data_IF_883707694976
#
_entry.id   IF_883707694976
#
_cell.length_a   1.000
_cell.length_b   1.000
_cell.length_c   1.000
_cell.angle_alpha   90.00
_cell.angle_beta   90.00
_cell.angle_gamma   90.00
#
_symmetry.space_group_name_H-M   'P 1'
#
loop_
_entity.id
_entity.type
_entity.pdbx_description
1 polymer ?
#
# COMPACT_ATOMS: atom_id res chain seq x y z
N UNK A 1 1.31 61.05 28.53
CA UNK A 1 1.28 61.12 27.51
C UNK A 1 1.80 59.65 26.50
N UNK A 2 0.65 58.52 26.99
CA UNK A 2 0.28 57.46 26.35
C UNK A 2 1.23 56.65 25.48
N UNK A 3 2.07 55.32 26.65
CA UNK A 3 2.37 54.50 26.48
C UNK A 3 1.17 53.17 26.03
N UNK A 4 0.62 53.81 25.77
CA UNK A 4 -1.25 52.49 25.52
C UNK A 4 -0.45 51.75 23.81
N UNK A 5 -0.12 52.23 23.04
CA UNK A 5 -0.20 52.38 21.50
C UNK A 5 0.91 51.02 20.70
N UNK A 6 2.03 50.86 21.74
CA UNK A 6 2.82 49.80 21.74
C UNK A 6 2.15 48.81 22.25
N UNK A 7 1.67 49.17 23.67
CA UNK A 7 1.02 47.66 24.17
C UNK A 7 -0.04 47.23 23.17
N UNK A 8 -1.18 47.85 22.72
CA UNK A 8 -2.13 47.62 22.06
C UNK A 8 -1.69 47.11 20.87
N UNK A 9 -0.49 46.86 20.38
CA UNK A 9 -0.24 46.54 18.86
C UNK A 9 0.38 45.64 19.01
N UNK A 10 1.30 45.14 20.13
CA UNK A 10 1.43 43.43 20.67
C UNK A 10 0.33 42.88 20.75
N UNK A 11 -0.61 43.20 21.34
CA UNK A 11 -1.61 42.23 21.62
C UNK A 11 -2.46 42.07 20.74
N UNK A 12 -2.64 42.68 19.75
CA UNK A 12 -3.16 43.00 18.35
C UNK A 12 -2.10 41.60 17.58
N UNK A 13 -1.21 42.06 17.54
CA UNK A 13 -0.06 40.98 16.76
C UNK A 13 0.06 39.68 17.64
N UNK A 14 0.49 39.48 18.80
CA UNK A 14 0.41 38.49 19.56
C UNK A 14 -1.25 37.44 19.43
N UNK A 15 -2.41 38.22 19.55
CA UNK A 15 -3.56 37.80 19.25
C UNK A 15 -4.18 36.92 17.49
N UNK A 16 -3.10 37.98 16.62
CA UNK A 16 -3.21 37.43 15.15
C UNK A 16 -2.71 36.22 15.13
N UNK A 17 -0.81 35.95 15.96
CA UNK A 17 -0.10 34.79 15.41
C UNK A 17 -0.91 33.53 16.30
N UNK A 18 -1.70 33.99 17.44
CA UNK A 18 -2.43 32.97 18.21
C UNK A 18 -3.52 32.81 17.37
N UNK A 19 -4.08 32.95 16.56
CA UNK A 19 -5.71 33.16 15.72
C UNK A 19 -4.57 32.39 14.79
N UNK A 20 -3.99 32.21 13.96
CA UNK A 20 -2.72 31.91 13.06
C UNK A 20 -2.25 30.22 13.32
N UNK A 21 -1.79 30.21 14.52
CA UNK A 21 -1.12 28.82 15.29
C UNK A 21 -2.24 27.90 14.92
N UNK A 22 -3.84 28.87 15.51
CA UNK A 22 -5.32 27.70 16.21
C UNK A 22 -5.45 27.36 14.56
N UNK A 23 -5.73 28.46 13.72
CA UNK A 23 -6.54 27.76 12.31
C UNK A 23 -5.43 26.42 11.46
N UNK A 24 -3.96 26.92 11.39
CA UNK A 24 -3.30 25.84 10.72
C UNK A 24 -3.35 24.62 11.83
N UNK A 25 -3.18 24.78 13.04
CA UNK A 25 -3.52 23.38 13.64
C UNK A 25 -4.52 22.77 13.71
N UNK A 26 -5.93 23.51 13.32
CA UNK A 26 -7.09 22.76 13.13
C UNK A 26 -7.31 22.06 11.36
N UNK A 27 -6.18 22.75 10.25
CA UNK A 27 -6.34 22.35 9.48
C UNK A 27 -5.36 20.72 9.29
N UNK A 28 -4.28 21.12 9.80
CA UNK A 28 -3.20 20.07 10.54
C UNK A 28 -4.61 18.50 10.56
N UNK A 29 -5.21 18.97 11.44
CA UNK A 29 -5.66 18.05 12.58
C UNK A 29 -7.05 17.66 11.22
N UNK A 30 -7.19 17.93 10.46
CA UNK A 30 -8.30 17.86 9.40
C UNK A 30 -7.73 17.20 8.24
N UNK A 31 -6.12 17.49 7.91
CA UNK A 31 -5.75 16.71 7.04
C UNK A 31 -5.39 15.57 7.74
N UNK A 32 -4.83 15.17 8.95
CA UNK A 32 -4.26 13.82 9.61
C UNK A 32 -5.68 12.93 9.09
N UNK A 33 -6.59 13.60 9.59
CA UNK A 33 -8.17 12.55 9.95
C UNK A 33 -8.65 12.31 8.33
N UNK A 34 -8.34 13.38 7.55
CA UNK A 34 -8.55 12.83 6.45
C UNK A 34 -6.75 11.42 5.26
N UNK A 35 -6.56 11.35 6.45
CA UNK A 35 -5.26 10.38 5.65
C UNK A 35 -4.56 11.21 4.98
N UNK A 36 -4.22 12.71 4.39
CA UNK A 36 -3.42 13.60 3.86
C UNK A 36 -2.16 14.08 4.25
N UNK A 37 -1.76 13.08 4.84
CA UNK A 37 -0.31 13.78 5.42
C UNK A 37 0.73 14.32 4.52
N UNK A 38 0.80 14.39 3.26
CA UNK A 38 1.69 15.17 2.50
C UNK A 38 1.44 16.84 2.91
N UNK A 39 0.26 17.05 3.00
CA UNK A 39 -0.26 18.29 3.20
C UNK A 39 -0.28 18.87 5.06
N UNK A 40 -0.64 17.72 6.12
CA UNK A 40 -0.34 18.11 6.77
C UNK A 40 1.39 18.43 7.01
N UNK A 41 1.94 17.54 6.58
CA UNK A 41 3.63 17.99 6.55
C UNK A 41 4.37 19.14 6.07
N UNK A 42 3.62 19.71 5.28
CA UNK A 42 4.18 20.68 4.51
C UNK A 42 3.33 21.69 5.34
N UNK A 43 2.51 21.68 6.00
CA UNK A 43 2.08 22.99 6.52
C UNK A 43 3.21 22.54 8.24
N UNK A 44 3.33 21.54 8.91
CA UNK A 44 4.22 21.32 10.12
C UNK A 44 5.12 21.95 9.83
N UNK A 45 5.52 21.99 8.58
CA UNK A 45 7.11 22.22 8.30
C UNK A 45 7.45 23.66 8.25
N UNK A 46 6.42 24.38 7.59
CA UNK A 46 6.51 26.02 7.56
C UNK A 46 6.04 26.53 8.79
N UNK A 47 5.15 25.92 9.93
CA UNK A 47 4.68 26.74 10.85
C UNK A 47 5.11 25.89 12.25
N UNK A 48 5.55 26.51 13.44
CA UNK A 48 5.74 26.43 14.70
C UNK A 48 4.74 26.59 15.50
N UNK A 49 4.57 24.98 16.04
CA UNK A 49 3.04 25.42 16.87
C UNK A 49 3.60 25.14 18.46
N UNK A 50 2.65 26.13 19.12
CA UNK A 50 3.15 26.26 20.82
C UNK A 50 2.85 24.94 21.72
N UNK A 51 3.66 23.27 20.47
CA UNK A 51 3.53 21.61 20.91
C UNK A 51 4.93 21.35 21.25
N UNK A 52 5.26 20.38 22.46
CA UNK A 52 6.57 20.26 22.85
C UNK A 52 6.89 19.08 21.65
N UNK A 53 5.52 18.25 20.69
CA UNK A 53 5.12 16.91 20.62
C UNK A 53 5.39 17.29 19.00
N UNK A 54 5.73 18.58 18.37
CA UNK A 54 6.06 19.02 16.58
C UNK A 54 7.23 17.93 16.15
N UNK A 55 8.42 17.83 16.36
CA UNK A 55 9.39 17.62 16.31
C UNK A 55 9.18 16.00 15.53
N UNK A 56 8.33 14.91 16.78
CA UNK A 56 7.97 13.87 16.73
C UNK A 56 6.73 13.84 15.69
N UNK A 57 5.55 14.65 15.73
CA UNK A 57 4.85 14.88 14.65
C UNK A 57 5.27 14.80 12.94
N UNK A 58 6.39 15.32 13.14
CA UNK A 58 7.12 16.07 11.71
C UNK A 58 8.27 14.85 11.32
N UNK A 59 8.35 14.19 11.85
CA UNK A 59 9.51 12.47 12.11
C UNK A 59 8.52 11.47 11.19
N UNK A 60 7.60 11.69 12.02
CA UNK A 60 6.38 10.13 11.91
C UNK A 60 5.42 10.82 10.64
N UNK A 61 5.47 11.63 10.06
CA UNK A 61 4.68 12.38 8.72
C UNK A 61 5.25 11.97 7.78
N UNK A 62 6.93 12.44 7.80
CA UNK A 62 8.23 12.14 7.45
C UNK A 62 8.05 10.83 6.72
N UNK A 63 8.34 9.35 7.84
CA UNK A 63 8.08 8.52 7.64
C UNK A 63 7.22 7.61 6.70
N UNK A 64 6.28 8.17 6.81
CA UNK A 64 4.86 7.42 6.53
C UNK A 64 4.88 7.80 5.36
N UNK A 65 5.39 9.47 4.26
CA UNK A 65 5.27 10.05 3.16
C UNK A 65 6.03 9.40 2.11
N UNK A 66 7.47 8.96 3.39
CA UNK A 66 8.12 8.01 2.15
C UNK A 66 8.24 6.44 2.53
N UNK A 67 7.60 6.02 3.05
CA UNK A 67 6.67 5.01 3.12
C UNK A 67 5.78 4.59 1.38
N UNK A 68 5.06 5.15 1.67
CA UNK A 68 4.20 6.08 0.02
C UNK A 68 4.73 6.40 -0.97
N UNK A 69 5.63 6.98 -1.02
CA UNK A 69 6.62 7.55 -1.83
C UNK A 69 7.70 6.47 -2.11
N UNK A 70 8.60 5.83 -1.68
CA UNK A 70 9.38 5.35 -1.52
C UNK A 70 9.46 3.80 -1.56
N UNK A 71 8.59 3.13 -1.07
CA UNK A 71 8.10 1.61 -0.58
C UNK A 71 8.96 1.34 0.36
N UNK A 72 9.54 2.32 0.76
CA UNK A 72 10.56 2.01 2.32
C UNK A 72 9.16 1.33 3.86
N UNK A 73 9.72 0.49 4.46
CA UNK A 73 8.64 0.12 4.90
C UNK A 73 9.01 1.06 6.31
N UNK A 74 7.84 0.84 7.22
CA UNK A 74 7.46 1.99 8.38
C UNK A 74 7.93 0.92 9.06
N UNK A 75 8.75 1.71 10.65
CA UNK A 75 9.95 1.63 11.47
C UNK A 75 9.10 0.28 12.38
N UNK A 76 7.82 0.18 12.07
CA UNK A 76 7.01 -0.52 13.39
C UNK A 76 6.99 -1.86 12.37
N UNK A 77 6.80 -2.00 11.06
CA UNK A 77 6.50 -3.00 10.09
C UNK A 77 8.48 -3.49 10.34
N UNK A 78 9.03 -2.82 10.56
CA UNK A 78 10.64 -3.02 10.68
C UNK A 78 11.27 -3.95 11.72
N UNK A 79 10.70 -3.67 12.94
CA UNK A 79 10.62 -4.61 14.09
C UNK A 79 10.56 -5.57 14.38
N UNK A 80 9.61 -6.04 13.40
CA UNK A 80 8.78 -6.82 13.39
C UNK A 80 9.54 -8.49 13.47
N UNK A 81 9.48 -9.41 14.19
CA UNK A 81 9.84 -10.34 13.96
C UNK A 81 9.75 -11.39 12.77
N UNK A 82 9.34 -10.83 11.72
CA UNK A 82 8.54 -12.26 10.55
C UNK A 82 10.17 -11.54 9.53
N UNK A 83 10.01 -12.58 8.26
CA UNK A 83 10.97 -12.59 7.23
C UNK A 83 11.17 -11.55 6.27
N UNK A 84 11.80 -10.58 6.19
CA UNK A 84 11.74 -9.64 5.10
C UNK A 84 10.80 -9.52 4.43
N UNK A 85 10.86 -10.77 3.20
CA UNK A 85 9.76 -10.45 2.49
C UNK A 85 8.08 -10.58 2.97
N UNK A 86 7.65 -11.23 4.21
CA UNK A 86 6.61 -10.91 5.26
C UNK A 86 6.49 -9.19 4.98
N UNK A 87 7.53 -8.96 6.06
CA UNK A 87 7.48 -7.82 6.22
C UNK A 87 7.16 -6.26 4.80
N UNK A 88 7.94 -6.94 3.64
CA UNK A 88 7.21 -6.45 2.67
C UNK A 88 5.90 -6.45 2.07
N UNK A 89 5.29 -7.49 1.82
CA UNK A 89 4.26 -7.78 1.68
C UNK A 89 3.04 -7.53 3.01
N UNK A 90 3.21 -7.27 4.40
CA UNK A 90 2.63 -6.09 5.39
C UNK A 90 2.91 -4.65 5.39
N UNK A 91 3.59 -4.33 5.11
CA UNK A 91 3.99 -2.68 4.38
C UNK A 91 3.16 -2.52 2.92
N UNK A 92 3.11 -3.29 2.10
CA UNK A 92 2.20 -2.98 1.01
C UNK A 92 1.01 -3.33 1.29
N UNK A 93 0.40 -3.88 2.06
CA UNK A 93 -1.32 -3.83 2.75
C UNK A 93 -1.86 -2.68 3.28
N UNK A 94 -0.47 -1.90 4.35
CA UNK A 94 -0.65 -1.31 5.29
C UNK A 94 -0.84 0.05 4.00
N UNK A 95 -0.31 0.45 2.61
CA UNK A 95 -0.48 1.09 1.62
C UNK A 95 -1.30 1.18 1.10
N UNK A 96 -1.83 -0.17 0.59
CA UNK A 96 -3.24 0.09 0.29
C UNK A 96 -3.92 0.65 1.05
N UNK A 97 -4.68 -0.16 2.21
CA UNK A 97 -5.28 0.28 2.86
C UNK A 97 -5.44 2.00 2.98
N UNK A 98 -4.51 2.42 3.43
CA UNK A 98 -4.37 3.99 3.72
C UNK A 98 -4.78 4.76 2.19
N UNK A 99 -4.34 4.28 0.95
CA UNK A 99 -4.76 4.83 -0.32
C UNK A 99 -6.53 4.51 -0.42
N UNK A 100 -7.20 2.88 0.31
CA UNK A 100 -8.08 3.25 -0.19
C UNK A 100 -9.14 3.90 0.84
N UNK A 101 -8.56 4.12 2.17
CA UNK A 101 -9.20 5.39 2.47
C UNK A 101 -9.38 6.88 2.08
N UNK A 102 -8.47 7.11 1.54
CA UNK A 102 -8.28 8.12 0.57
C UNK A 102 -9.15 8.18 -0.58
N UNK A 103 -10.21 7.01 -0.77
CA UNK A 103 -10.65 6.94 -2.25
C UNK A 103 -9.47 7.33 -3.28
N UNK A 104 -8.43 6.95 -3.39
CA UNK A 104 -7.50 6.51 -4.30
C UNK A 104 -7.59 5.72 -5.24
N UNK A 105 -8.23 5.62 -6.21
CA UNK A 105 -9.06 3.99 -6.46
C UNK A 105 -8.14 3.96 -7.59
N UNK A 106 -7.10 4.79 -8.22
CA UNK A 106 -6.18 4.06 -9.43
C UNK A 106 -5.06 3.50 -8.89
N UNK A 107 -4.44 4.36 -8.19
CA UNK A 107 -3.36 3.58 -7.55
C UNK A 107 -3.77 2.64 -6.43
N UNK A 108 -5.05 2.56 -5.47
CA UNK A 108 -5.20 1.06 -5.08
C UNK A 108 -5.31 0.13 -6.09
N UNK A 109 -5.83 0.10 -6.76
CA UNK A 109 -5.72 -0.97 -7.94
C UNK A 109 -4.36 -1.66 -8.42
N UNK A 110 -3.62 -0.29 -8.59
CA UNK A 110 -2.33 -1.14 -9.36
C UNK A 110 -1.73 -1.68 -8.08
N UNK A 111 -1.57 -1.22 -6.67
CA UNK A 111 -0.49 -1.92 -5.56
C UNK A 111 -1.81 -3.14 -5.34
N UNK A 112 -3.10 -3.18 -5.10
CA UNK A 112 -3.32 -4.30 -5.47
C UNK A 112 -3.02 -5.35 -6.11
N UNK A 113 -2.94 -5.55 -7.69
CA UNK A 113 -2.25 -6.45 -8.62
C UNK A 113 -0.79 -6.68 -7.98
N UNK A 114 0.22 -5.64 -7.69
CA UNK A 114 1.19 -6.03 -7.68
C UNK A 114 1.48 -6.70 -6.19
N UNK A 115 1.03 -6.51 -4.99
CA UNK A 115 0.84 -7.19 -3.69
C UNK A 115 0.18 -8.28 -3.83
N UNK A 116 -1.13 -9.00 -4.91
CA UNK A 116 -1.93 -9.97 -5.23
C UNK A 116 -0.39 -11.19 -5.72
N UNK A 117 0.54 -10.38 -6.89
CA UNK A 117 1.36 -11.07 -7.30
C UNK A 117 2.42 -11.14 -6.89
N UNK A 118 2.78 -10.25 -5.66
CA UNK A 118 3.99 -10.79 -4.41
C UNK A 118 3.60 -11.55 -3.44
N UNK A 119 2.37 -11.64 -3.24
CA UNK A 119 1.70 -12.55 -2.39
C UNK A 119 1.75 -14.25 -2.63
N UNK A 120 1.24 -14.03 -4.04
CA UNK A 120 1.33 -15.58 -4.74
C UNK A 120 2.40 -16.07 -4.79
N UNK A 121 3.53 -15.36 -5.55
CA UNK A 121 5.19 -15.84 -5.45
C UNK A 121 5.46 -16.21 -3.82
N UNK A 122 5.73 -15.36 -3.19
CA UNK A 122 5.95 -16.08 -1.42
C UNK A 122 5.13 -17.54 -1.01
N UNK A 123 3.82 -17.49 -1.62
CA UNK A 123 3.12 -18.61 -0.96
C UNK A 123 3.77 -19.86 -2.08
N UNK A 124 4.10 -20.07 -3.36
CA UNK A 124 4.57 -20.78 -4.20
C UNK A 124 5.46 -21.18 -3.63
N UNK A 125 6.61 -20.37 -3.30
CA UNK A 125 7.86 -20.36 -2.84
C UNK A 125 8.08 -21.63 -1.37
N UNK A 126 7.46 -21.28 -0.68
CA UNK A 126 6.70 -21.87 0.65
C UNK A 126 6.01 -22.96 0.37
N UNK A 127 5.65 -23.26 -0.24
CA UNK A 127 4.77 -24.79 -0.25
C UNK A 127 5.60 -25.19 -1.75
N UNK A 128 5.75 -24.70 -2.46
CA UNK A 128 6.79 -25.86 -3.82
C UNK A 128 8.06 -24.89 -4.28
N UNK A 129 8.94 -25.81 -3.00
CA UNK A 129 10.56 -25.54 -2.84
C UNK A 129 10.90 -25.29 -4.62
N UNK A 130 11.80 -24.93 -5.09
CA UNK A 130 12.93 -25.15 -6.11
C UNK A 130 11.77 -24.52 -7.22
N UNK A 131 10.44 -24.54 -7.25
CA UNK A 131 9.85 -23.64 -8.63
C UNK A 131 9.46 -22.72 -9.05
N UNK A 132 10.15 -21.82 -8.23
CA UNK A 132 10.25 -20.16 -8.83
C UNK A 132 11.78 -19.55 -8.43
N UNK A 133 12.68 -18.90 -9.07
CA UNK A 133 13.68 -18.15 -8.86
C UNK A 133 13.40 -16.76 -8.91
N UNK A 134 14.45 -15.84 -8.19
CA UNK A 134 14.47 -14.40 -8.80
C UNK A 134 15.89 -14.44 -9.59
N UNK A 135 15.82 -13.62 -10.45
CA UNK A 135 16.70 -13.36 -11.45
C UNK A 135 17.16 -11.53 -11.37
N UNK A 136 18.04 -11.76 -10.44
CA UNK A 136 18.80 -10.49 -9.59
C UNK A 136 18.78 -9.07 -10.34
N UNK A 137 19.56 -9.66 -12.01
CA UNK A 137 19.71 -8.38 -12.86
C UNK A 137 18.18 -7.53 -13.11
N UNK A 138 17.35 -8.59 -13.01
CA UNK A 138 16.34 -7.73 -13.83
C UNK A 138 14.92 -7.35 -12.18
N UNK A 139 15.17 -8.00 -10.78
CA UNK A 139 14.32 -8.36 -10.08
C UNK A 139 13.12 -8.85 -10.03
N UNK A 140 13.00 -9.77 -11.11
CA UNK A 140 12.01 -10.34 -11.27
C UNK A 140 12.12 -12.19 -11.21
N UNK A 141 10.75 -12.67 -11.34
CA UNK A 141 10.60 -13.85 -10.51
C UNK A 141 10.25 -14.79 -11.93
N UNK A 142 10.63 -16.05 -11.94
CA UNK A 142 10.88 -16.41 -12.91
C UNK A 142 10.82 -18.49 -12.68
N UNK A 143 9.97 -19.08 -13.47
CA UNK A 143 10.16 -20.35 -12.73
C UNK A 143 11.40 -21.26 -13.09
N UNK A 144 12.24 -22.02 -12.15
CA UNK A 144 13.14 -22.32 -12.32
C UNK A 144 13.26 -23.99 -13.49
N UNK A 145 14.36 -23.12 -14.12
CA UNK A 145 14.53 -24.46 -15.01
C UNK A 145 14.98 -25.58 -14.78
N UNK A 146 14.29 -26.64 -15.18
CA UNK A 146 13.95 -28.23 -14.79
C UNK A 146 13.77 -28.58 -13.65
N UNK A 147 13.01 -28.05 -13.15
CA UNK A 147 12.22 -27.83 -12.13
C UNK A 147 10.08 -28.08 -11.70
N UNK A 148 10.08 -28.18 -12.88
CA UNK A 148 8.58 -28.15 -13.49
C UNK A 148 8.17 -28.87 -14.05
N UNK A 149 7.21 -29.61 -14.11
CA UNK A 149 6.84 -30.94 -14.84
C UNK A 149 6.36 -30.59 -16.43
N UNK A 150 6.32 -31.36 -17.37
CA UNK A 150 5.97 -31.12 -18.50
C UNK A 150 4.56 -31.07 -18.89
N UNK A 151 4.06 -31.27 -18.14
CA UNK A 151 2.97 -31.25 -17.50
C UNK A 151 2.01 -29.87 -17.62
N UNK A 152 2.56 -29.58 -16.42
CA UNK A 152 2.73 -28.00 -16.26
C UNK A 152 3.14 -26.98 -16.99
N UNK A 153 4.09 -27.13 -18.23
CA UNK A 153 4.39 -26.31 -19.31
C UNK A 153 3.40 -26.40 -20.38
N UNK A 154 2.97 -28.15 -20.73
CA UNK A 154 1.91 -27.74 -21.51
C UNK A 154 0.56 -27.04 -21.62
N UNK A 155 0.13 -26.87 -20.00
CA UNK A 155 -0.77 -26.30 -19.61
C UNK A 155 -0.80 -24.68 -19.80
N UNK A 156 0.11 -24.34 -19.97
CA UNK A 156 0.45 -23.23 -19.40
C UNK A 156 1.19 -22.41 -21.05
N UNK A 157 1.28 -23.47 -21.74
CA UNK A 157 1.69 -23.10 -23.08
C UNK A 157 -0.13 -22.56 -23.74
N UNK A 158 -0.97 -24.19 -23.50
CA UNK A 158 -2.12 -23.71 -24.29
C UNK A 158 -3.13 -22.77 -23.92
N UNK A 159 -2.87 -22.85 -22.77
CA UNK A 159 -3.40 -21.35 -22.14
C UNK A 159 -3.06 -19.88 -22.25
N UNK A 160 -1.69 -19.99 -23.23
CA UNK A 160 -1.09 -18.56 -23.81
C UNK A 160 -1.94 -18.47 -25.06
N UNK A 161 -2.04 -19.76 -25.72
CA UNK A 161 -2.23 -19.77 -27.18
C UNK A 161 -3.48 -20.08 -27.12
N UNK A 162 -4.30 -19.91 -26.03
CA UNK A 162 -5.54 -19.65 -25.96
C UNK A 162 -6.11 -18.07 -26.08
N UNK A 163 -5.35 -17.19 -25.46
CA UNK A 163 -4.98 -15.83 -25.48
C UNK A 163 -4.37 -15.72 -26.28
N UNK A 164 -3.97 -15.91 -27.57
CA UNK A 164 -3.35 -14.93 -28.74
C UNK A 164 -2.15 -14.75 -28.29
N UNK A 165 -1.46 -15.04 -26.99
CA UNK A 165 -0.34 -15.08 -26.30
C UNK A 165 1.03 -16.34 -26.42
N UNK A 166 2.10 -15.96 -26.38
CA UNK A 166 3.34 -17.17 -26.13
C UNK A 166 3.79 -17.19 -24.97
N UNK A 167 3.64 -18.37 -24.43
CA UNK A 167 4.73 -18.75 -23.24
C UNK A 167 5.97 -19.25 -23.17
N UNK A 168 6.82 -18.56 -22.22
CA UNK A 168 8.26 -18.76 -22.64
C UNK A 168 8.80 -19.24 -20.89
N UNK A 169 9.13 -20.16 -20.56
CA UNK A 169 9.49 -20.43 -19.24
C UNK A 169 10.38 -19.23 -18.35
N UNK A 170 11.53 -18.58 -19.58
CA UNK A 170 12.11 -17.30 -19.38
C UNK A 170 11.57 -16.23 -18.80
N UNK A 171 10.44 -15.97 -19.20
CA UNK A 171 9.25 -14.85 -18.73
C UNK A 171 8.93 -14.53 -17.88
N UNK A 172 9.11 -12.80 -16.80
CA UNK A 172 8.76 -13.02 -16.08
C UNK A 172 7.07 -13.51 -15.77
N UNK A 173 7.17 -13.76 -14.29
CA UNK A 173 5.53 -14.64 -13.71
C UNK A 173 4.73 -13.02 -13.79
N UNK A 174 3.83 -12.98 -13.68
CA UNK A 174 2.40 -12.52 -13.82
C UNK A 174 1.02 -12.49 -12.93
N UNK A 175 0.43 -12.14 -12.61
CA UNK A 175 -0.32 -12.30 -11.84
C UNK A 175 -1.44 -13.58 -12.88
N UNK A 176 -1.85 -13.59 -13.93
CA UNK A 176 -2.18 -14.44 -14.64
C UNK A 176 -1.64 -16.36 -14.89
N UNK A 177 -0.46 -15.61 -15.11
CA UNK A 177 0.50 -16.91 -14.89
C UNK A 177 0.80 -17.91 -13.43
N UNK A 178 0.83 -16.96 -12.91
CA UNK A 178 0.36 -17.41 -11.36
C UNK A 178 -0.76 -17.90 -10.65
N UNK A 179 -2.06 -17.64 -10.98
CA UNK A 179 -3.08 -18.35 -10.85
C UNK A 179 -3.40 -19.35 -11.75
N UNK A 180 -2.82 -19.50 -13.03
CA UNK A 180 -2.74 -20.59 -13.50
C UNK A 180 -1.76 -22.12 -12.79
N UNK A 181 -0.75 -21.53 -12.41
CA UNK A 181 -0.01 -22.61 -11.81
C UNK A 181 -0.53 -23.47 -10.30
N UNK A 182 -1.21 -22.15 -9.70
CA UNK A 182 -2.23 -22.28 -9.02
C UNK A 182 -3.29 -23.30 -8.95
N UNK A 183 -3.94 -23.05 -9.74
CA UNK A 183 -4.97 -23.79 -10.33
C UNK A 183 -4.58 -25.32 -10.53
N UNK A 184 -3.38 -25.07 -11.45
CA UNK A 184 -2.68 -26.51 -11.62
C UNK A 184 -2.49 -26.96 -10.55
N UNK A 185 -1.75 -26.72 -9.65
CA UNK A 185 -1.21 -27.47 -8.15
C UNK A 185 -2.34 -27.41 -7.27
N UNK A 186 -3.01 -26.44 -7.02
CA UNK A 186 -3.96 -26.85 -5.81
C UNK A 186 -5.22 -26.37 -6.52
N UNK A 187 -6.35 -27.07 -7.53
CA UNK A 187 -7.70 -26.91 -7.73
C UNK A 187 -8.56 -26.12 -6.96
N UNK A 188 -9.03 -25.29 -6.93
CA UNK A 188 -10.25 -24.36 -6.11
C UNK A 188 -9.81 -24.11 -4.86
N UNK A 189 -8.27 -23.75 -4.29
CA UNK A 189 -7.73 -23.07 -3.64
C UNK A 189 -8.16 -21.54 -3.27
N UNK A 190 -8.24 -21.23 -1.89
CA UNK A 190 -9.30 -20.28 -1.66
C UNK A 190 -8.13 -19.10 -1.92
N UNK A 191 -7.00 -19.11 -1.71
CA UNK A 191 -6.01 -18.40 -3.09
C UNK A 191 -6.37 -17.84 -4.17
N UNK A 192 -6.02 -19.23 -4.96
CA UNK A 192 -6.37 -19.17 -6.28
C UNK A 192 -7.60 -17.96 -6.80
N UNK A 193 -8.92 -18.60 -5.53
CA UNK A 193 -9.87 -17.61 -5.89
C UNK A 193 -10.06 -15.96 -5.71
N UNK A 194 -9.04 -15.67 -4.73
CA UNK A 194 -8.94 -14.61 -3.91
C UNK A 194 -8.12 -14.02 -4.89
N UNK A 195 -7.01 -14.45 -5.56
CA UNK A 195 -6.39 -13.73 -6.85
C UNK A 195 -6.74 -13.65 -8.18
N UNK A 196 -7.68 -14.62 -8.13
CA UNK A 196 -8.47 -14.42 -9.80
C UNK A 196 -9.70 -13.00 -9.52
N UNK A 197 -10.10 -12.57 -8.36
CA UNK A 197 -10.72 -11.23 -8.12
C UNK A 197 -10.25 -10.24 -8.21
N UNK A 198 -8.82 -10.25 -7.89
CA UNK A 198 -8.01 -9.25 -8.07
C UNK A 198 -7.96 -8.94 -9.40
N UNK A 199 -7.25 -10.15 -10.27
CA UNK A 199 -7.14 -10.31 -11.74
C UNK A 199 -8.69 -9.62 -12.64
N UNK A 200 -9.28 -10.10 -11.93
CA UNK A 200 -10.73 -9.54 -12.78
C UNK A 200 -11.13 -7.90 -12.84
N UNK A 201 -10.18 -7.39 -12.10
CA UNK A 201 -10.32 -5.49 -12.03
C UNK A 201 -9.15 -5.12 -13.33
N UNK A 202 -8.49 -5.97 -13.74
CA UNK A 202 -7.10 -5.85 -14.72
C UNK A 202 -7.44 -4.66 -15.89
N UNK A 203 -8.71 -5.52 -16.19
CA UNK A 203 -9.40 -4.25 -17.28
C UNK A 203 -9.93 -2.85 -16.91
N UNK A 204 -10.23 -2.51 -15.55
CA UNK A 204 -10.50 -1.24 -15.02
C UNK A 204 -8.82 -0.59 -14.95
N UNK A 205 -8.23 -1.41 -14.57
CA UNK A 205 -6.55 -0.57 -13.96
C UNK A 205 -5.85 0.07 -15.37
N UNK A 206 -5.85 -1.11 -16.79
CA UNK A 206 -5.48 -1.04 -17.51
C UNK A 206 -6.30 0.34 -18.51
N UNK A 207 -7.74 0.98 -18.15
CA UNK A 207 -8.01 1.72 -18.84
C UNK A 207 -7.43 3.18 -17.96
N UNK A 208 -7.09 3.13 -16.81
CA UNK A 208 -6.16 3.77 -15.84
C UNK A 208 -4.97 4.16 -16.27
N UNK A 209 -4.39 3.16 -16.78
CA UNK A 209 -2.52 3.33 -16.45
C UNK A 209 -2.51 3.82 -18.26
N UNK A 210 -3.24 3.55 -19.08
CA UNK A 210 -2.92 3.77 -20.49
C UNK A 210 -3.93 4.66 -21.38
N UNK A 211 -4.94 4.56 -20.57
CA UNK A 211 -6.50 5.55 -21.04
C UNK A 211 -6.27 7.13 -20.54
N UNK A 212 -5.93 7.47 -19.80
CA UNK A 212 -6.15 8.88 -19.12
C UNK A 212 -7.81 8.63 -18.78
N UNK A 213 -8.49 7.54 -18.57
CA UNK A 213 -9.97 7.83 -18.10
C UNK A 213 -9.94 7.99 -16.82
N UNK A 214 -10.82 8.68 -16.10
CA UNK A 214 -11.15 8.89 -14.54
C UNK A 214 -11.74 7.17 -14.40
N UNK A 215 -11.67 6.76 -13.52
CA UNK A 215 -12.20 5.43 -13.36
C UNK A 215 -13.59 6.16 -11.64
N UNK A 216 -14.97 6.11 -11.73
CA UNK A 216 -15.85 6.17 -11.12
C UNK A 216 -15.73 5.29 -9.53
N UNK A 217 -15.18 6.23 -8.70
CA UNK A 217 -15.47 5.13 -7.31
C UNK A 217 -16.65 4.09 -7.42
N UNK A 218 -17.36 4.86 -8.04
CA UNK A 218 -19.04 4.02 -8.10
C UNK A 218 -18.50 2.56 -8.88
N UNK A 219 -17.94 2.42 -10.01
CA UNK A 219 -17.69 1.02 -10.68
C UNK A 219 -16.86 0.21 -9.89
N UNK A 220 -16.23 0.76 -8.59
CA UNK A 220 -15.05 -0.05 -8.03
C UNK A 220 -15.43 -0.34 -6.33
N UNK A 221 -15.69 -1.64 -5.92
CA UNK A 221 -15.89 -1.77 -4.16
C UNK A 221 -14.58 -2.06 -3.75
N UNK A 222 -13.70 -0.47 -3.77
CA UNK A 222 -12.65 -0.60 -3.33
C UNK A 222 -12.69 -1.89 -1.58
N UNK A 223 -13.36 -1.29 -0.70
CA UNK A 223 -13.14 -1.97 1.06
C UNK A 223 -13.39 -3.46 0.68
N UNK A 224 -14.28 -4.18 -0.59
CA UNK A 224 -14.19 -5.71 -1.23
C UNK A 224 -12.87 -5.50 -1.13
N UNK A 225 -12.61 -5.54 -2.25
CA UNK A 225 -11.08 -5.75 -2.92
C UNK A 225 -9.87 -5.34 -1.36
N UNK A 226 -10.30 -4.67 -0.49
CA UNK A 226 -9.21 -4.96 0.10
C UNK A 226 -9.53 -5.93 1.66
N UNK A 227 -10.53 -5.83 1.55
CA UNK A 227 -10.85 -7.48 2.60
C UNK A 227 -10.02 -8.77 1.90
N UNK A 228 -10.13 -8.69 0.11
CA UNK A 228 -9.63 -9.95 -0.51
C UNK A 228 -7.92 -9.76 -0.23
N UNK A 229 -7.57 -8.54 -0.55
CA UNK A 229 -5.98 -8.16 0.13
C UNK A 229 -5.94 -9.13 1.15
N UNK A 230 -6.25 -8.22 2.06
CA UNK A 230 -6.39 -9.28 3.82
C UNK A 230 -6.72 -10.50 3.49
N UNK A 231 -7.60 -10.76 3.06
CA UNK A 231 -7.42 -12.48 3.16
C UNK A 231 -6.43 -13.48 2.31
N UNK A 232 -6.26 -12.80 1.45
CA UNK A 232 -4.72 -13.24 0.93
C UNK A 232 -3.52 -13.35 1.70
N UNK A 233 -3.46 -12.46 2.09
CA UNK A 233 -1.78 -11.87 3.31
C UNK A 233 -2.33 -13.10 4.38
N UNK A 234 -3.57 -13.13 5.11
CA UNK A 234 -3.88 -14.45 5.89
C UNK A 234 -3.30 -15.71 5.30
N UNK A 235 -3.94 -15.95 4.09
CA UNK A 235 -3.33 -17.14 3.57
C UNK A 235 -1.84 -17.34 3.42
N UNK A 236 -0.94 -16.41 3.46
CA UNK A 236 0.18 -16.63 2.38
C UNK A 236 1.17 -16.59 4.06
N UNK A 237 0.70 -15.96 5.48
CA UNK A 237 1.14 -15.21 6.90
C UNK A 237 -0.23 -15.54 7.76
N UNK A 238 -0.49 -16.01 9.04
CA UNK A 238 -1.05 -15.36 10.02
C UNK A 238 -0.44 -14.25 10.55
N UNK A 239 -0.84 -13.30 10.53
CA UNK A 239 -0.47 -11.71 11.12
C UNK A 239 -1.46 -11.57 12.42
N UNK A 240 -0.44 -10.57 13.41
CA UNK A 240 -1.65 -10.24 14.00
C UNK A 240 -2.89 -9.40 13.91
N UNK A 241 -3.78 -9.35 14.40
CA UNK A 241 -4.76 -8.89 13.99
C UNK A 241 -4.97 -6.87 14.51
N UNK A 242 -3.97 -6.70 14.72
CA UNK A 242 -4.12 -4.96 15.49
C UNK A 242 -3.12 -4.15 13.95
N UNK A 243 -2.59 -4.95 12.84
CA UNK A 243 -2.51 -4.85 11.94
C UNK A 243 -3.36 -4.40 11.14
N UNK A 244 -4.72 -4.90 10.91
CA UNK A 244 -5.39 -4.20 10.15
C UNK A 244 -6.08 -2.95 10.87
N UNK A 245 -6.05 -2.32 11.86
CA UNK A 245 -6.22 -1.33 12.25
C UNK A 245 -5.28 -0.19 12.05
N UNK A 246 -3.75 -0.82 12.23
CA UNK A 246 -2.78 -0.10 11.97
C UNK A 246 -3.17 1.32 11.85
N UNK A 247 -3.40 2.07 10.52
CA UNK A 247 -3.80 3.49 10.04
C UNK A 247 -4.41 3.95 10.90
N UNK A 248 -5.55 3.60 11.42
CA UNK A 248 -6.72 3.88 12.41
C UNK A 248 -5.84 4.46 13.43
N UNK A 249 -4.87 3.66 14.12
CA UNK A 249 -3.96 3.53 15.79
C UNK A 249 -2.94 4.68 15.17
N UNK A 250 -2.43 4.41 13.81
CA UNK A 250 -1.53 5.80 13.51
C UNK A 250 -2.11 7.34 13.50
N UNK A 251 -3.25 7.10 13.03
CA UNK A 251 -4.43 8.90 13.12
C UNK A 251 -4.18 9.50 14.38
N UNK A 252 -4.68 8.18 15.51
CA UNK A 252 -4.88 8.59 17.22
C UNK A 252 -3.25 9.21 16.93
N UNK A 253 -2.35 8.60 17.25
CA UNK A 253 -0.84 8.78 17.71
C UNK A 253 -0.60 10.30 16.73
N UNK A 254 -0.48 10.63 15.79
CA UNK A 254 -0.34 11.62 15.05
C UNK A 254 -1.31 12.83 15.63
N UNK A 255 -2.76 12.71 15.86
CA UNK A 255 -3.68 13.48 16.56
C UNK A 255 -3.32 13.82 17.76
N UNK A 256 -2.69 13.19 18.80
CA UNK A 256 -2.15 13.20 19.96
C UNK A 256 -0.73 13.92 20.51
N UNK A 257 -0.03 14.16 19.18
CA UNK A 257 1.10 15.13 18.79
C UNK A 257 0.96 16.71 18.52
N UNK A 258 -0.53 16.93 18.66
CA UNK A 258 -1.30 18.17 18.33
C UNK A 258 -1.54 18.26 20.02
N UNK A 259 -1.90 17.76 20.53
CA UNK A 259 -2.50 18.08 21.87
C UNK A 259 -1.57 18.96 22.27
#
# INVERSE_FOLDING_TARGET
EDNTEPFMNRLVEDNGEKFNESLMRRTVTDLIRNYEYSGAYDICKRTTFSVESQKKLNERLKEIIHSIKYQKKLSDVEKLKYDQDIKTLLNAYLIIDLQVRRDLVAESLIRMKNFAEFAAILYLKENYKNMIQLRSARNTYHLMEGKHSDELLAVLKAKAEANRNTFSVNQPLNLPVLIEILQYKEPDSPLERYLQRINAINRLRNKVAHGFEEIDSKEVNLPELLSTCRQILELVKTIDSKWYRYNDDLNIELLDYLK
#
